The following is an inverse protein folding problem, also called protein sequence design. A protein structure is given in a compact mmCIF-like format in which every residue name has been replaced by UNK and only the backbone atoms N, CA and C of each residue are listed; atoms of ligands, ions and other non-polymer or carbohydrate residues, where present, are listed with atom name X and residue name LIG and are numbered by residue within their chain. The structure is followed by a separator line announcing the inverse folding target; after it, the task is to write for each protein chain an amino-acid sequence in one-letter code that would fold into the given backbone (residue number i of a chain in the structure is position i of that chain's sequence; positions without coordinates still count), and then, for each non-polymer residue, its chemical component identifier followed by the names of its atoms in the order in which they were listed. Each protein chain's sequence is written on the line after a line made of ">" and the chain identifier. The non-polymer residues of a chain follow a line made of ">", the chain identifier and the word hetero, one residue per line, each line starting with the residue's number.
data_IF_507589104005
#
_entry.id   IF_507589104005
#
_cell.length_a   1.000
_cell.length_b   1.000
_cell.length_c   1.000
_cell.angle_alpha   90.00
_cell.angle_beta   90.00
_cell.angle_gamma   90.00
#
_symmetry.space_group_name_H-M   'P 1'
#
loop_
_entity.id
_entity.type
_entity.pdbx_description
1 polymer ?
#
# COMPACT_ATOMS: atom_id res chain seq x y z
N UNK A 1 50.02 -39.02 18.68
CA UNK A 1 48.89 -39.39 17.94
C UNK A 1 48.17 -37.90 18.48
N UNK A 2 48.20 -36.99 17.46
CA UNK A 2 47.63 -35.54 17.41
C UNK A 2 45.93 -35.42 17.76
N UNK A 3 45.29 -35.14 19.17
CA UNK A 3 44.23 -34.92 18.81
C UNK A 3 43.41 -34.43 17.70
N UNK A 4 42.63 -34.51 16.42
CA UNK A 4 41.75 -33.87 16.30
C UNK A 4 40.79 -33.17 17.00
N UNK A 5 40.88 -32.01 17.20
CA UNK A 5 39.65 -31.16 17.94
C UNK A 5 38.62 -31.05 16.76
N UNK A 6 37.60 -31.61 17.36
CA UNK A 6 36.54 -30.93 16.02
C UNK A 6 36.05 -29.38 16.48
N UNK A 7 36.06 -29.24 15.35
CA UNK A 7 35.47 -27.51 15.55
C UNK A 7 34.19 -27.64 16.10
N UNK A 8 34.29 -26.32 17.14
CA UNK A 8 32.87 -26.01 18.05
C UNK A 8 31.48 -25.78 16.68
N UNK A 9 30.67 -26.21 16.75
CA UNK A 9 29.41 -25.68 16.39
C UNK A 9 29.17 -24.31 15.61
N UNK A 10 29.90 -23.43 16.73
CA UNK A 10 29.67 -21.84 16.41
C UNK A 10 30.54 -21.89 15.13
N UNK A 11 32.12 -22.62 15.39
CA UNK A 11 33.08 -21.98 14.41
C UNK A 11 32.68 -22.86 12.95
N UNK A 12 31.97 -24.26 12.93
CA UNK A 12 31.03 -24.96 11.49
C UNK A 12 30.01 -23.39 10.84
N UNK A 13 29.44 -23.37 11.89
CA UNK A 13 28.49 -22.08 11.42
C UNK A 13 28.82 -20.89 10.81
N UNK A 14 29.91 -20.18 11.36
CA UNK A 14 30.76 -19.30 10.78
C UNK A 14 31.33 -19.69 9.67
N UNK A 15 31.77 -20.97 9.69
CA UNK A 15 32.43 -21.44 8.45
C UNK A 15 31.48 -21.69 6.60
N UNK A 16 30.27 -22.20 7.24
CA UNK A 16 29.37 -22.23 6.05
C UNK A 16 28.48 -21.11 6.01
N UNK A 17 28.81 -19.79 7.00
CA UNK A 17 28.12 -18.78 6.35
C UNK A 17 29.19 -17.79 5.65
N UNK A 18 30.50 -17.63 5.80
CA UNK A 18 31.60 -17.32 4.83
C UNK A 18 31.50 -17.89 3.74
N UNK A 19 31.35 -18.92 3.67
CA UNK A 19 31.40 -19.89 2.07
C UNK A 19 30.22 -19.54 1.66
N UNK A 20 29.15 -19.29 2.25
CA UNK A 20 28.03 -19.11 1.66
C UNK A 20 27.61 -17.62 1.07
N UNK A 21 28.36 -17.02 1.82
CA UNK A 21 28.41 -15.33 1.70
C UNK A 21 29.66 -15.29 0.71
N UNK A 22 30.88 -15.66 0.42
CA UNK A 22 31.80 -15.90 -0.80
C UNK A 22 31.11 -16.48 -2.02
N UNK A 23 30.45 -17.18 -1.86
CA UNK A 23 29.67 -17.92 -3.19
C UNK A 23 28.79 -17.11 -3.12
N UNK A 24 27.39 -16.20 -3.08
CA UNK A 24 27.20 -15.62 -3.16
C UNK A 24 27.42 -13.67 -3.83
N UNK A 25 28.65 -13.28 -3.20
CA UNK A 25 29.16 -12.95 -3.91
C UNK A 25 29.89 -12.74 -5.06
N UNK A 26 30.84 -13.97 -5.04
CA UNK A 26 31.09 -14.01 -6.42
C UNK A 26 30.37 -14.57 -7.88
N UNK A 27 28.63 -15.08 -7.58
CA UNK A 27 27.87 -14.66 -8.65
C UNK A 27 27.24 -13.73 -8.77
N UNK A 28 27.54 -12.72 -8.61
CA UNK A 28 26.48 -11.68 -8.39
C UNK A 28 26.98 -10.28 -9.58
N UNK A 29 28.49 -10.20 -10.21
CA UNK A 29 28.80 -9.45 -11.04
C UNK A 29 30.02 -10.01 -11.94
N UNK A 30 30.48 -10.88 -12.09
CA UNK A 30 31.44 -11.29 -13.31
C UNK A 30 30.31 -10.88 -14.71
N UNK A 31 30.74 -9.81 -15.28
CA UNK A 31 30.48 -9.83 -16.91
C UNK A 31 30.72 -10.65 -18.01
N UNK A 32 29.87 -12.10 -17.93
CA UNK A 32 30.50 -12.67 -18.59
C UNK A 32 29.75 -12.06 -20.03
N UNK A 33 30.91 -12.42 -21.29
CA UNK A 33 30.45 -12.25 -22.29
C UNK A 33 28.74 -12.06 -22.99
N UNK A 34 28.51 -13.19 -22.81
CA UNK A 34 27.09 -13.70 -22.41
C UNK A 34 26.31 -12.72 -22.36
N UNK A 35 26.59 -11.90 -21.28
CA UNK A 35 25.55 -11.11 -20.22
C UNK A 35 25.39 -9.33 -21.64
N UNK A 36 26.45 -9.64 -21.90
CA UNK A 36 26.55 -7.85 -23.19
C UNK A 36 25.41 -8.70 -24.30
N UNK A 37 25.56 -9.89 -24.47
CA UNK A 37 24.57 -10.23 -25.52
C UNK A 37 23.44 -10.55 -25.43
N UNK A 38 23.23 -10.72 -24.33
CA UNK A 38 21.85 -11.09 -23.89
C UNK A 38 21.14 -9.54 -23.35
N UNK A 39 21.90 -8.70 -23.27
CA UNK A 39 21.40 -7.01 -22.51
C UNK A 39 21.32 -6.57 -24.29
N UNK A 40 21.67 -6.69 -25.11
CA UNK A 40 21.89 -6.35 -26.26
C UNK A 40 20.61 -6.79 -27.39
N UNK A 41 20.29 -7.74 -27.03
CA UNK A 41 19.54 -8.71 -27.87
C UNK A 41 18.07 -8.46 -27.39
N UNK A 42 17.66 -8.40 -25.63
CA UNK A 42 16.68 -7.60 -25.12
C UNK A 42 16.17 -5.97 -25.40
N UNK A 43 17.93 -5.47 -25.15
CA UNK A 43 17.39 -3.84 -26.05
C UNK A 43 17.29 -3.55 -27.90
N UNK A 44 17.55 -4.43 -28.05
CA UNK A 44 16.82 -4.83 -29.54
C UNK A 44 15.45 -5.31 -29.49
N UNK A 45 15.04 -6.10 -29.22
CA UNK A 45 13.84 -6.08 -29.25
C UNK A 45 12.76 -5.39 -28.59
N UNK A 46 13.32 -4.81 -27.19
CA UNK A 46 12.76 -3.22 -26.67
C UNK A 46 12.33 -2.57 -27.70
N UNK A 47 13.43 -1.78 -28.54
CA UNK A 47 12.97 -1.10 -29.55
C UNK A 47 12.11 -1.31 -30.85
N UNK A 48 12.71 -2.90 -31.33
CA UNK A 48 11.42 -3.21 -32.60
C UNK A 48 10.01 -3.31 -31.83
N UNK A 49 9.80 -3.52 -30.46
CA UNK A 49 8.61 -3.82 -30.05
C UNK A 49 8.47 -2.02 -29.96
N UNK A 50 8.63 -1.07 -29.65
CA UNK A 50 8.38 -0.13 -29.41
C UNK A 50 7.96 0.61 -30.72
N UNK A 51 8.52 0.42 -31.56
CA UNK A 51 8.02 0.69 -33.01
C UNK A 51 6.86 0.16 -33.41
N UNK A 52 6.86 -1.43 -33.27
CA UNK A 52 5.82 -2.27 -33.75
C UNK A 52 4.48 -1.58 -32.43
N UNK A 53 4.42 -1.00 -31.15
CA UNK A 53 3.59 -1.08 -30.59
C UNK A 53 3.04 0.73 -31.16
N UNK A 54 4.00 1.40 -30.97
CA UNK A 54 3.83 2.88 -31.83
C UNK A 54 3.08 2.93 -33.33
N UNK A 55 3.32 2.31 -34.07
CA UNK A 55 2.26 2.07 -35.52
C UNK A 55 1.60 1.37 -35.24
N UNK A 56 1.01 0.43 -34.32
CA UNK A 56 -0.16 -0.42 -33.99
C UNK A 56 -1.10 0.64 -33.82
N UNK A 57 -0.94 1.29 -32.47
CA UNK A 57 -1.65 2.33 -32.13
C UNK A 57 -1.72 3.46 -32.95
N UNK A 58 -1.29 3.47 -33.86
CA UNK A 58 -1.83 4.94 -34.46
C UNK A 58 -3.01 5.17 -35.35
N UNK A 59 -3.55 3.85 -35.52
CA UNK A 59 -5.13 4.10 -35.78
C UNK A 59 -5.82 4.60 -34.94
N UNK A 60 -6.02 4.50 -33.51
CA UNK A 60 -6.34 5.32 -32.66
C UNK A 60 -6.26 6.06 -32.06
N UNK A 61 -4.88 6.77 -32.79
CA UNK A 61 -4.73 8.52 -32.59
C UNK A 61 -5.26 9.53 -34.13
N UNK A 62 -5.40 8.61 -34.95
CA UNK A 62 -5.74 8.89 -36.19
C UNK A 62 -7.63 9.43 -35.56
N UNK A 63 -8.06 8.32 -35.18
CA UNK A 63 -9.69 8.36 -34.73
C UNK A 63 -9.76 9.03 -33.79
N UNK A 64 -8.86 9.77 -33.39
CA UNK A 64 -8.76 10.99 -31.98
C UNK A 64 -9.70 10.25 -30.66
N UNK A 65 -9.40 8.72 -30.41
CA UNK A 65 -9.91 8.12 -29.04
C UNK A 65 -8.57 7.95 -27.85
N UNK A 66 -7.25 8.40 -28.69
CA UNK A 66 -6.40 8.26 -27.27
C UNK A 66 -5.37 9.72 -28.17
N UNK A 67 -4.44 10.08 -27.55
CA UNK A 67 -3.65 11.27 -27.59
C UNK A 67 -2.57 10.96 -27.93
N UNK A 68 -1.35 11.75 -28.24
CA UNK A 68 -0.35 11.59 -28.85
C UNK A 68 0.36 10.97 -28.02
N UNK A 69 0.33 11.39 -26.77
CA UNK A 69 0.80 11.07 -25.45
C UNK A 69 0.71 9.99 -25.00
N UNK A 70 -0.28 9.60 -24.84
CA UNK A 70 -1.06 8.01 -24.54
C UNK A 70 -0.14 7.32 -25.22
N UNK A 71 -0.32 7.41 -26.78
CA UNK A 71 0.32 6.19 -27.73
C UNK A 71 1.85 6.59 -27.12
N UNK A 72 2.47 7.35 -26.84
CA UNK A 72 4.13 7.02 -26.83
C UNK A 72 4.40 6.49 -25.23
N UNK A 73 3.82 6.67 -24.54
CA UNK A 73 3.59 5.83 -22.89
C UNK A 73 3.47 4.31 -23.27
N UNK A 74 2.14 4.35 -23.62
CA UNK A 74 2.03 3.01 -24.11
C UNK A 74 2.49 1.82 -24.63
N UNK A 75 3.63 2.92 -25.64
CA UNK A 75 4.21 1.88 -26.64
C UNK A 75 5.70 1.98 -25.95
N UNK A 76 5.82 2.95 -24.84
CA UNK A 76 7.23 2.85 -24.44
C UNK A 76 7.24 1.46 -22.71
N UNK A 77 5.94 1.72 -22.39
CA UNK A 77 5.51 0.85 -21.36
C UNK A 77 5.54 -0.63 -22.07
N UNK A 78 5.00 -1.19 -23.04
CA UNK A 78 5.40 -2.16 -23.66
C UNK A 78 6.42 -2.60 -24.27
N UNK A 79 7.37 -1.87 -25.17
CA UNK A 79 8.36 -2.02 -25.27
C UNK A 79 9.69 -2.83 -24.29
N UNK A 80 9.30 -1.69 -22.94
CA UNK A 80 10.46 -2.45 -21.76
C UNK A 80 9.88 -3.34 -20.98
N UNK A 81 8.54 -3.72 -20.90
CA UNK A 81 8.09 -5.26 -20.17
C UNK A 81 8.45 -6.22 -21.63
N UNK A 82 8.29 -5.90 -22.62
CA UNK A 82 8.92 -6.71 -24.02
C UNK A 82 10.36 -7.27 -23.89
N UNK A 83 11.03 -6.17 -23.53
CA UNK A 83 12.57 -6.55 -23.43
C UNK A 83 12.73 -6.78 -22.16
N UNK A 84 12.24 -6.92 -21.10
CA UNK A 84 12.39 -7.16 -19.77
C UNK A 84 12.24 -9.08 -19.66
N UNK A 85 11.03 -9.20 -20.16
CA UNK A 85 10.75 -10.52 -20.50
C UNK A 85 11.54 -11.51 -21.32
N UNK A 86 12.20 -10.91 -21.84
CA UNK A 86 13.22 -11.57 -22.92
C UNK A 86 14.82 -11.72 -21.92
N UNK A 87 15.00 -10.61 -21.52
CA UNK A 87 15.80 -10.84 -20.49
C UNK A 87 15.64 -11.60 -19.54
N UNK A 88 14.72 -11.91 -18.96
CA UNK A 88 14.41 -12.58 -17.92
C UNK A 88 14.40 -14.25 -18.36
N UNK A 89 13.45 -14.61 -19.71
CA UNK A 89 13.59 -15.85 -19.89
C UNK A 89 15.26 -16.30 -20.77
N UNK A 90 15.96 -15.08 -21.51
CA UNK A 90 17.50 -15.63 -21.87
C UNK A 90 18.34 -15.93 -20.25
N UNK A 91 18.12 -15.02 -18.99
CA UNK A 91 18.94 -15.26 -17.63
C UNK A 91 18.61 -16.52 -16.92
N UNK A 92 17.00 -17.14 -17.13
CA UNK A 92 16.25 -18.40 -16.91
C UNK A 92 16.91 -19.44 -17.23
N UNK A 93 17.34 -19.25 -19.11
CA UNK A 93 17.95 -20.71 -19.42
C UNK A 93 19.21 -20.83 -19.28
N UNK A 94 19.97 -19.38 -19.28
CA UNK A 94 21.88 -19.60 -19.19
C UNK A 94 22.28 -19.87 -17.86
N UNK A 95 21.86 -19.54 -16.66
CA UNK A 95 21.87 -18.97 -15.17
C UNK A 95 21.73 -19.04 -14.56
N UNK A 96 20.69 -19.87 -14.22
CA UNK A 96 19.43 -20.33 -13.16
C UNK A 96 19.96 -21.52 -12.96
N UNK A 97 20.53 -21.93 -11.89
CA UNK A 97 20.59 -23.29 -11.48
C UNK A 97 18.91 -24.25 -11.28
N UNK A 98 18.42 -23.37 -10.76
CA UNK A 98 17.02 -24.48 -10.53
C UNK A 98 16.26 -24.28 -11.99
N UNK A 99 16.47 -23.89 -13.32
CA UNK A 99 16.19 -24.00 -14.55
C UNK A 99 16.75 -25.29 -15.08
N UNK A 100 18.10 -25.75 -14.82
CA UNK A 100 18.65 -26.82 -15.32
C UNK A 100 17.83 -28.38 -15.73
N UNK A 101 16.94 -28.25 -15.61
CA UNK A 101 16.00 -29.64 -16.19
C UNK A 101 15.08 -29.27 -17.31
N UNK A 102 15.07 -29.62 -18.35
CA UNK A 102 14.30 -29.31 -19.69
C UNK A 102 13.06 -28.93 -19.69
N UNK A 103 12.37 -29.84 -18.46
CA UNK A 103 11.26 -29.23 -18.26
C UNK A 103 10.68 -27.68 -17.36
N UNK A 104 11.85 -27.55 -16.45
CA UNK A 104 11.52 -26.56 -16.22
C UNK A 104 12.11 -24.98 -16.10
N UNK A 105 12.92 -25.07 -17.78
CA UNK A 105 13.44 -24.45 -18.51
C UNK A 105 11.53 -23.77 -19.83
N UNK A 106 10.76 -24.75 -20.54
CA UNK A 106 10.26 -24.55 -21.27
C UNK A 106 8.70 -24.49 -19.92
N UNK A 107 8.81 -24.27 -18.92
CA UNK A 107 7.53 -23.84 -17.98
C UNK A 107 8.27 -22.54 -17.47
N UNK A 108 9.10 -22.22 -17.64
CA UNK A 108 10.11 -20.72 -17.32
C UNK A 108 9.45 -19.76 -18.04
N UNK A 109 9.70 -20.34 -19.31
CA UNK A 109 9.70 -19.65 -20.73
C UNK A 109 8.52 -19.24 -21.02
N UNK A 110 7.50 -20.62 -21.21
CA UNK A 110 6.18 -20.75 -21.12
C UNK A 110 5.14 -19.38 -20.00
N UNK A 111 5.82 -19.43 -18.93
CA UNK A 111 5.49 -18.36 -18.02
C UNK A 111 5.47 -17.05 -17.97
N UNK A 112 6.51 -16.63 -18.05
CA UNK A 112 7.47 -15.76 -18.67
C UNK A 112 6.49 -14.49 -20.02
N UNK A 113 6.30 -15.72 -20.73
CA UNK A 113 5.34 -15.05 -22.62
C UNK A 113 4.21 -14.85 -21.91
N UNK A 114 3.50 -15.72 -21.37
CA UNK A 114 1.84 -15.76 -20.43
C UNK A 114 2.13 -14.23 -19.53
N UNK A 115 3.05 -13.76 -18.75
CA UNK A 115 3.02 -12.91 -17.58
C UNK A 115 3.38 -11.90 -18.91
N UNK A 116 3.71 -11.69 -19.86
CA UNK A 116 4.08 -10.70 -21.01
C UNK A 116 3.21 -10.48 -21.72
N UNK A 117 2.50 -11.46 -22.14
CA UNK A 117 1.25 -10.88 -22.74
C UNK A 117 -0.16 -10.67 -21.79
N UNK A 118 0.04 -10.88 -20.86
CA UNK A 118 -0.67 -10.72 -19.82
C UNK A 118 -0.64 -8.99 -19.17
N UNK A 119 0.75 -8.50 -19.06
CA UNK A 119 0.89 -7.23 -18.91
C UNK A 119 0.65 -6.40 -20.25
N UNK A 120 0.99 -6.66 -21.13
CA UNK A 120 0.67 -6.02 -22.68
C UNK A 120 -1.08 -5.67 -22.50
N UNK A 121 -1.97 -6.50 -22.37
CA UNK A 121 -3.11 -6.58 -22.26
C UNK A 121 -3.64 -5.39 -21.28
N UNK A 122 -3.04 -5.66 -19.64
CA UNK A 122 -3.20 -5.05 -18.70
C UNK A 122 -2.83 -3.21 -19.16
N UNK A 123 -1.46 -3.30 -20.06
CA UNK A 123 -1.34 -1.68 -20.43
C UNK A 123 -2.42 -0.93 -21.43
N UNK A 124 -2.54 -2.12 -22.69
CA UNK A 124 -3.24 -1.57 -23.46
C UNK A 124 -4.71 -1.41 -22.97
N UNK A 125 -5.45 -2.03 -21.82
CA UNK A 125 -6.56 -1.28 -21.09
C UNK A 125 -6.46 -0.15 -20.03
N UNK A 126 -5.42 0.18 -19.18
CA UNK A 126 -5.16 0.63 -18.62
C UNK A 126 -4.53 2.41 -19.33
N UNK A 127 -3.79 2.09 -20.37
CA UNK A 127 -3.70 3.50 -20.56
C UNK A 127 -3.94 3.63 -22.10
N UNK A 128 -5.17 2.36 -22.41
CA UNK A 128 -5.49 3.17 -24.12
C UNK A 128 -7.08 3.03 -23.66
N UNK A 129 -7.48 2.13 -23.61
CA UNK A 129 -8.79 2.29 -23.39
C UNK A 129 -9.76 2.58 -22.10
N UNK A 130 -9.16 2.90 -21.44
CA UNK A 130 -9.43 3.35 -19.75
C UNK A 130 -10.12 4.87 -20.19
N UNK A 131 -10.73 5.24 -19.79
CA UNK A 131 -11.30 6.49 -19.90
C UNK A 131 -11.00 7.62 -18.50
N UNK A 132 -9.52 7.50 -18.23
CA UNK A 132 -9.04 8.24 -17.09
C UNK A 132 -10.36 9.64 -16.83
N UNK A 133 -10.48 10.48 -17.58
CA UNK A 133 -11.20 11.53 -17.53
C UNK A 133 -12.60 11.73 -16.72
N UNK A 134 -13.02 10.11 -16.65
CA UNK A 134 -14.70 10.10 -16.63
C UNK A 134 -14.10 9.72 -14.54
N UNK A 135 -12.82 8.41 -14.17
CA UNK A 135 -12.61 8.31 -13.57
C UNK A 135 -11.78 9.46 -12.15
N UNK A 136 -11.21 10.58 -12.83
CA UNK A 136 -10.62 11.39 -12.51
C UNK A 136 -11.87 12.40 -12.14
N UNK A 137 -13.34 12.51 -13.04
CA UNK A 137 -14.30 13.60 -12.14
C UNK A 137 -14.80 13.06 -11.36
N UNK A 138 -14.83 11.56 -11.44
CA UNK A 138 -15.91 10.91 -10.48
C UNK A 138 -15.26 10.43 -8.70
N UNK A 139 -13.67 10.67 -8.81
CA UNK A 139 -12.76 10.43 -7.87
C UNK A 139 -13.62 10.41 -6.53
N UNK A 140 -13.84 11.12 -6.12
CA UNK A 140 -14.88 11.71 -4.71
C UNK A 140 -15.95 10.28 -4.39
N UNK A 141 -16.92 9.97 -6.08
CA UNK A 141 -17.67 9.63 -5.93
C UNK A 141 -17.12 7.92 -5.72
N UNK A 142 -16.17 7.49 -6.21
CA UNK A 142 -15.41 6.35 -5.92
C UNK A 142 -14.79 6.36 -4.84
N UNK A 143 -14.34 7.19 -3.94
CA UNK A 143 -13.59 7.00 -2.63
C UNK A 143 -14.84 6.63 -1.68
N UNK A 144 -15.76 7.52 -2.06
CA UNK A 144 -16.94 7.53 -0.70
C UNK A 144 -18.42 7.29 -1.11
N UNK A 145 -18.49 7.05 -1.92
CA UNK A 145 -19.98 6.62 -2.12
C UNK A 145 -20.99 7.53 -2.75
N UNK A 146 -21.88 7.32 -3.00
CA UNK A 146 -22.44 8.68 -3.65
C UNK A 146 -23.20 8.83 -2.30
N UNK A 147 -23.88 8.44 -1.60
CA UNK A 147 -24.61 8.96 -0.95
C UNK A 147 -23.66 9.97 0.60
N UNK A 148 -22.90 9.09 0.79
CA UNK A 148 -21.56 10.33 1.60
C UNK A 148 -21.38 11.37 0.47
N UNK A 149 -21.05 11.60 -0.59
CA UNK A 149 -20.61 12.46 -1.55
C UNK A 149 -21.80 13.93 -1.60
N UNK A 150 -22.85 12.77 -1.89
CA UNK A 150 -23.93 14.06 -1.39
C UNK A 150 -24.09 14.65 -0.01
N UNK A 151 -24.11 14.04 1.08
CA UNK A 151 -23.83 14.39 2.43
C UNK A 151 -22.70 15.87 2.36
N UNK A 152 -21.61 15.39 1.81
CA UNK A 152 -20.47 16.30 1.83
C UNK A 152 -20.32 17.46 1.10
N UNK A 153 -21.12 17.29 0.17
CA UNK A 153 -21.43 18.32 -0.78
C UNK A 153 -22.60 19.14 -0.57
N UNK A 154 -23.78 19.10 -0.07
CA UNK A 154 -24.58 19.63 0.37
C UNK A 154 -24.67 20.41 1.28
N UNK A 155 -25.16 21.69 1.05
CA UNK A 155 -25.36 22.97 2.18
C UNK A 155 -25.78 22.51 3.41
N UNK A 156 -27.31 21.73 3.25
CA UNK A 156 -27.71 21.52 4.44
C UNK A 156 -27.01 20.89 5.23
N UNK A 157 -25.88 19.88 5.50
CA UNK A 157 -25.12 19.48 6.14
C UNK A 157 -23.78 20.25 6.59
N UNK A 158 -23.33 21.18 6.42
CA UNK A 158 -21.77 21.62 6.65
C UNK A 158 -21.70 20.62 7.60
N UNK A 159 -21.73 20.30 8.56
CA UNK A 159 -20.73 20.17 9.74
C UNK A 159 -20.00 18.28 9.31
N UNK A 160 -20.61 17.69 8.44
CA UNK A 160 -19.80 16.42 8.04
C UNK A 160 -18.72 16.64 7.51
N UNK A 161 -18.10 17.66 6.81
CA UNK A 161 -16.92 17.74 5.53
C UNK A 161 -15.75 17.65 6.73
N UNK A 162 -16.07 18.50 7.96
CA UNK A 162 -14.86 18.18 8.85
C UNK A 162 -14.58 17.14 9.46
N UNK A 163 -15.57 15.87 9.16
CA UNK A 163 -15.56 14.44 10.42
C UNK A 163 -14.35 13.66 9.58
N UNK A 164 -13.92 13.70 8.22
CA UNK A 164 -12.75 12.87 7.68
C UNK A 164 -11.26 13.62 8.86
N UNK A 165 -11.42 14.86 8.68
CA UNK A 165 -9.96 15.46 9.57
C UNK A 165 -8.96 15.33 10.39
N UNK A 166 -9.76 14.86 11.28
CA UNK A 166 -9.72 14.51 12.64
C UNK A 166 -8.91 13.17 12.40
N UNK A 167 -9.43 12.40 12.15
CA UNK A 167 -8.75 11.08 11.38
C UNK A 167 -7.49 11.32 10.73
N UNK A 168 -7.46 12.03 9.56
CA UNK A 168 -5.97 12.34 8.79
C UNK A 168 -5.23 12.77 8.98
N UNK A 169 -5.54 13.56 10.62
CA UNK A 169 -4.28 14.62 11.09
C UNK A 169 -3.61 13.38 12.17
N UNK A 170 -4.39 12.40 13.02
CA UNK A 170 -4.37 11.90 13.95
C UNK A 170 -3.32 10.62 12.83
N UNK A 171 -3.96 10.13 11.71
CA UNK A 171 -3.06 9.23 10.85
C UNK A 171 -1.87 9.68 10.63
N UNK A 172 -2.05 10.83 10.00
CA UNK A 172 -0.68 11.38 10.13
C UNK A 172 0.83 11.57 10.84
N UNK A 173 0.21 12.14 12.15
CA UNK A 173 1.02 12.35 13.08
C UNK A 173 1.29 10.82 13.38
N UNK A 174 0.64 10.27 13.46
CA UNK A 174 1.11 8.39 13.89
C UNK A 174 2.35 7.97 13.11
N UNK A 175 1.64 8.10 11.56
CA UNK A 175 2.61 7.94 10.76
C UNK A 175 4.38 8.71 10.64
N UNK A 176 4.24 9.75 11.01
CA UNK A 176 5.20 10.56 11.47
C UNK A 176 6.05 10.43 12.39
N UNK A 177 5.50 9.60 13.57
CA UNK A 177 6.10 9.31 14.67
C UNK A 177 6.85 7.84 14.05
N UNK A 178 6.04 7.41 13.87
CA UNK A 178 6.23 5.94 13.74
C UNK A 178 7.69 5.92 12.53
N UNK A 179 7.72 6.56 11.87
CA UNK A 179 8.77 7.06 10.92
C UNK A 179 10.38 7.67 11.45
N UNK A 180 9.63 8.79 12.81
CA UNK A 180 10.62 8.87 13.60
C UNK A 180 11.29 8.27 14.68
N UNK A 181 10.63 6.93 14.82
CA UNK A 181 11.14 5.64 15.69
C UNK A 181 11.87 4.83 14.81
N UNK A 182 11.70 5.13 13.53
CA UNK A 182 12.06 3.89 12.73
C UNK A 182 14.11 4.08 12.05
N UNK A 183 14.78 3.36 11.33
CA UNK A 183 16.36 3.30 11.30
C UNK A 183 16.52 4.61 9.76
N UNK A 184 15.11 4.71 9.25
CA UNK A 184 15.65 5.69 8.04
C UNK A 184 16.23 7.05 8.18
N UNK A 185 16.84 7.07 7.90
CA UNK A 185 17.58 8.60 7.60
C UNK A 185 16.75 9.68 7.35
N UNK A 186 16.67 10.40 8.23
CA UNK A 186 16.15 12.11 7.82
C UNK A 186 16.19 12.53 6.76
N UNK A 187 17.50 12.80 6.51
CA UNK A 187 18.18 12.88 4.78
C UNK A 187 17.29 12.21 3.59
N UNK A 188 16.62 11.17 3.89
CA UNK A 188 15.65 10.58 2.92
C UNK A 188 14.50 10.55 3.01
N UNK A 189 13.86 10.19 4.24
CA UNK A 189 12.20 10.86 4.46
C UNK A 189 12.00 12.02 4.67
N UNK A 190 12.91 13.42 5.18
CA UNK A 190 11.86 14.95 4.98
C UNK A 190 11.84 14.96 3.54
N UNK A 191 12.98 15.12 2.66
CA UNK A 191 12.58 15.15 1.17
C UNK A 191 11.25 14.31 0.43
N UNK A 192 11.83 13.08 0.56
CA UNK A 192 10.46 12.31 0.07
C UNK A 192 9.33 12.94 0.65
N UNK A 193 9.28 12.94 1.58
CA UNK A 193 7.94 13.42 2.53
C UNK A 193 7.51 14.55 1.61
N UNK A 194 8.23 15.49 1.73
CA UNK A 194 8.39 16.83 1.24
C UNK A 194 7.83 16.75 -0.44
N UNK A 195 8.39 15.84 -1.33
CA UNK A 195 8.13 15.62 -2.73
C UNK A 195 6.34 14.99 -2.83
N UNK A 196 6.04 13.89 -1.90
CA UNK A 196 4.71 13.16 -1.96
C UNK A 196 3.27 14.53 -1.96
N UNK A 197 4.25 15.30 -0.38
CA UNK A 197 3.33 16.23 0.24
C UNK A 197 2.53 17.50 -0.86
N UNK A 198 3.73 18.04 -1.59
CA UNK A 198 3.66 18.64 -2.21
C UNK A 198 2.81 18.36 -3.90
N UNK A 199 2.88 17.32 -3.98
CA UNK A 199 2.24 16.16 -5.11
C UNK A 199 0.61 16.26 -4.74
N UNK A 200 0.55 15.67 -3.35
CA UNK A 200 -1.17 15.73 -3.05
C UNK A 200 -1.40 16.83 -2.80
N UNK A 201 -0.96 17.81 -2.87
CA UNK A 201 -1.51 19.45 -2.61
C UNK A 201 -2.05 19.86 -3.67
N UNK A 202 -0.66 19.58 -4.59
CA UNK A 202 -1.03 20.28 -6.70
C UNK A 202 -1.83 19.78 -6.59
N UNK A 203 -2.29 18.25 -6.90
CA UNK A 203 -3.38 17.40 -7.20
C UNK A 203 -4.50 17.40 -6.59
N UNK A 204 -4.64 17.82 -5.30
CA UNK A 204 -5.97 18.09 -4.40
C UNK A 204 -6.77 19.61 -5.09
N UNK A 205 -7.37 19.09 -6.11
CA UNK A 205 -8.78 19.80 -7.01
C UNK A 205 -10.43 18.90 -6.59
N UNK A 206 -10.97 20.09 -6.17
CA UNK A 206 -12.31 19.63 -6.10
C UNK A 206 -12.87 19.21 -7.26
N UNK A 207 -13.73 18.39 -7.89
CA UNK A 207 -14.83 18.11 -8.47
C UNK A 207 -15.56 19.32 -8.54
N UNK A 208 -15.75 19.70 -10.25
CA UNK A 208 -16.68 21.14 -10.30
C UNK A 208 -18.31 20.68 -9.71
N UNK A 209 -18.79 20.00 -9.39
CA UNK A 209 -19.98 19.44 -8.62
C UNK A 209 -19.70 19.78 -7.75
N UNK A 210 -18.84 19.62 -6.78
CA UNK A 210 -18.59 19.72 -5.47
C UNK A 210 -18.40 21.24 -4.85
N UNK A 211 -19.10 21.74 -4.31
CA UNK A 211 -19.44 23.41 -3.18
C UNK A 211 -18.06 23.47 -2.30
N UNK A 212 -16.89 22.49 -2.67
CA UNK A 212 -15.64 22.55 -1.90
C UNK A 212 -14.62 23.81 -2.36
N UNK A 213 -14.57 24.44 -1.22
CA UNK A 213 -13.47 25.27 -1.55
C UNK A 213 -11.87 24.71 -1.50
N UNK A 214 -11.39 24.76 -2.40
CA UNK A 214 -10.28 23.75 -2.58
C UNK A 214 -8.69 24.34 -1.96
N UNK A 215 -8.89 25.81 -1.74
CA UNK A 215 -8.10 26.50 -1.04
C UNK A 215 -8.10 26.04 0.28
N UNK A 216 -9.47 25.91 1.01
CA UNK A 216 -9.36 25.82 2.13
C UNK A 216 -8.86 23.78 2.69
N UNK A 217 -9.10 23.35 1.22
CA UNK A 217 -8.27 21.69 1.54
C UNK A 217 -7.08 21.80 1.30
N UNK A 218 -6.50 22.95 0.75
CA UNK A 218 -5.29 22.70 0.34
C UNK A 218 -4.68 23.01 1.62
N UNK A 219 -4.96 24.27 2.43
CA UNK A 219 -4.32 24.74 3.40
C UNK A 219 -4.47 23.61 4.56
N UNK A 220 -5.81 22.75 4.77
CA UNK A 220 -5.33 22.08 5.54
C UNK A 220 -4.47 21.03 5.60
N UNK A 221 -4.56 20.39 3.97
CA UNK A 221 -3.09 19.81 3.86
C UNK A 221 -1.81 20.00 4.07
N UNK A 222 -1.40 21.21 4.00
CA UNK A 222 -0.25 22.13 4.19
C UNK A 222 -0.10 22.07 5.97
N UNK A 223 -1.18 22.30 6.37
CA UNK A 223 -0.90 22.36 8.25
C UNK A 223 -0.33 21.11 8.55
N UNK A 224 -1.42 19.61 7.80
CA UNK A 224 -1.34 18.22 8.42
C UNK A 224 0.15 18.18 7.81
N UNK A 225 0.66 18.29 6.55
CA UNK A 225 1.91 18.19 6.72
C UNK A 225 3.36 18.63 7.48
N UNK A 226 3.06 19.86 7.85
CA UNK A 226 3.72 20.67 8.83
C UNK A 226 3.76 19.84 9.90
N UNK A 227 2.33 19.57 10.59
CA UNK A 227 2.38 18.54 11.87
C UNK A 227 2.80 17.42 11.90
N UNK A 228 2.97 16.68 10.55
CA UNK A 228 3.49 15.05 10.21
C UNK A 228 4.68 15.81 10.50
N UNK A 229 5.75 16.18 9.60
CA UNK A 229 7.11 16.86 9.88
C UNK A 229 7.39 16.85 11.12
N UNK A 230 6.39 17.67 11.92
CA UNK A 230 7.33 18.33 13.48
C UNK A 230 6.90 16.54 14.21
N UNK A 231 6.10 16.39 14.10
CA UNK A 231 5.79 15.01 14.91
C UNK A 231 6.77 13.93 14.87
N UNK A 232 7.34 13.79 13.31
CA UNK A 232 8.61 13.34 12.69
C UNK A 232 9.95 13.26 13.67
N UNK A 233 10.68 14.76 13.62
CA UNK A 233 11.28 15.62 14.30
C UNK A 233 11.19 15.10 15.99
N UNK A 234 9.97 15.97 16.57
CA UNK A 234 9.98 15.33 17.94
C UNK A 234 10.36 13.74 18.40
N UNK A 235 9.70 12.78 17.73
CA UNK A 235 9.91 11.48 17.90
C UNK A 235 11.32 11.11 17.21
N UNK A 236 12.09 11.55 16.14
CA UNK A 236 13.80 11.51 16.22
C UNK A 236 14.23 11.65 17.07
N UNK A 237 14.08 13.16 17.73
CA UNK A 237 14.88 13.50 18.57
C UNK A 237 15.23 12.86 19.86
N UNK A 238 13.61 12.77 20.60
CA UNK A 238 13.05 11.24 21.37
C UNK A 238 13.64 9.90 21.12
N UNK A 239 13.77 9.27 19.92
CA UNK A 239 14.60 8.29 19.47
C UNK A 239 16.40 8.04 19.73
N UNK A 240 16.41 9.25 19.58
CA UNK A 240 18.35 9.72 19.53
C UNK A 240 18.86 9.47 21.17
N UNK A 241 17.79 10.62 22.23
CA UNK A 241 17.71 11.00 23.48
C UNK A 241 17.52 9.51 24.43
N UNK A 242 16.61 8.58 24.06
CA UNK A 242 15.76 7.49 24.94
C UNK A 242 16.76 6.01 24.92
N UNK A 243 16.64 5.38 25.99
CA UNK A 243 17.63 4.07 25.27
C UNK A 243 16.40 3.15 24.70
N UNK A 244 16.40 1.87 24.53
CA UNK A 244 15.80 1.15 23.48
C UNK A 244 14.65 0.95 23.99
N UNK A 245 14.35 0.06 25.31
CA UNK A 245 13.49 0.13 25.52
C UNK A 245 11.80 0.94 25.86
N UNK A 246 12.32 2.38 26.09
CA UNK A 246 11.41 3.66 26.08
C UNK A 246 11.17 3.24 24.45
N UNK A 247 12.00 3.38 23.42
CA UNK A 247 11.28 3.46 22.04
C UNK A 247 10.67 2.47 21.58
N UNK A 248 10.82 1.37 22.06
CA UNK A 248 10.07 -0.02 21.97
C UNK A 248 8.47 0.44 22.98
N UNK A 249 8.51 1.18 23.94
CA UNK A 249 7.19 1.44 24.47
C UNK A 249 6.81 1.86 23.45
N UNK A 250 7.54 3.65 23.09
CA UNK A 250 6.90 4.37 22.29
C UNK A 250 6.26 3.65 21.02
N UNK A 251 6.87 2.58 20.23
CA UNK A 251 6.64 1.97 19.15
C UNK A 251 5.20 0.99 19.55
N UNK A 252 5.06 0.36 20.72
CA UNK A 252 3.50 -0.16 20.88
C UNK A 252 2.69 0.74 21.48
N UNK A 253 2.66 1.67 22.19
CA UNK A 253 1.71 2.63 21.81
C UNK A 253 0.99 3.44 20.50
N UNK A 254 1.96 3.51 19.65
CA UNK A 254 1.99 3.99 18.45
C UNK A 254 0.87 3.32 17.64
N UNK A 255 1.02 1.68 18.10
CA UNK A 255 0.21 0.47 17.29
C UNK A 255 -1.24 0.70 17.55
N UNK A 256 -1.21 1.19 19.52
CA UNK A 256 -2.14 0.83 19.69
C UNK A 256 -3.09 2.31 19.35
N UNK A 257 -2.62 3.09 19.13
CA UNK A 257 -3.00 4.61 18.61
C UNK A 257 -3.30 3.91 17.06
N UNK A 258 -2.88 3.58 16.30
CA UNK A 258 -3.36 3.66 15.05
C UNK A 258 -4.36 2.48 15.11
N UNK A 259 -4.74 1.54 16.24
CA UNK A 259 -5.77 0.69 16.08
C UNK A 259 -7.33 1.68 16.64
N UNK A 260 -6.85 2.45 17.81
CA UNK A 260 -7.80 3.01 18.38
C UNK A 260 -8.12 4.54 17.29
N UNK A 261 -7.39 4.95 16.38
CA UNK A 261 -7.86 5.81 15.17
C UNK A 261 -8.49 5.17 14.63
N UNK A 262 -8.76 4.07 14.12
CA UNK A 262 -9.42 3.33 13.27
C UNK A 262 -10.82 3.43 13.50
N UNK A 263 -10.64 3.07 14.89
CA UNK A 263 -12.11 3.37 15.47
C UNK A 263 -12.37 4.80 15.53
N UNK A 264 -11.95 5.65 15.73
CA UNK A 264 -12.11 7.19 15.73
C UNK A 264 -12.83 7.63 14.41
N UNK A 265 -12.69 7.35 13.37
CA UNK A 265 -13.33 7.40 12.08
C UNK A 265 -14.71 6.73 12.40
N UNK A 266 -15.16 5.32 12.42
CA UNK A 266 -16.22 5.27 12.75
C UNK A 266 -17.42 6.44 13.60
N UNK A 267 -16.83 6.41 14.78
CA UNK A 267 -17.84 7.10 15.64
C UNK A 267 -17.86 8.23 15.48
N UNK A 268 -16.45 9.06 14.34
CA UNK A 268 -16.72 10.44 13.95
C UNK A 268 -17.80 10.43 12.68
N UNK A 269 -18.00 9.32 11.91
CA UNK A 269 -18.66 9.29 10.62
C UNK A 269 -20.31 9.44 11.16
N UNK A 270 -20.47 8.42 12.02
CA UNK A 270 -22.44 7.78 12.73
C UNK A 270 -21.80 7.82 14.23
N UNK A 271 -22.03 8.53 14.93
CA UNK A 271 -21.54 8.81 16.77
C UNK A 271 -23.00 8.12 16.93
N UNK A 272 -22.78 7.62 17.94
CA UNK A 272 -23.72 6.94 18.95
C UNK A 272 -24.55 7.72 19.12
N UNK A 273 -25.97 7.92 19.73
CA UNK A 273 -26.63 8.44 20.50
C UNK A 273 -26.36 8.68 21.75
N UNK A 274 -25.61 7.65 22.22
CA UNK A 274 -24.59 8.57 24.13
C UNK A 274 -24.00 9.29 23.54
N UNK A 275 -23.08 9.67 22.48
CA UNK A 275 -21.94 10.35 22.36
C UNK A 275 -21.98 11.84 21.98
N UNK A 276 -23.69 11.79 20.32
CA UNK A 276 -24.07 12.69 20.50
C UNK A 276 -25.07 13.49 22.07
N UNK A 277 -25.41 12.81 23.09
CA UNK A 277 -25.95 13.73 24.48
C UNK A 277 -24.95 14.10 25.02
N UNK A 278 -23.84 13.23 25.00
CA UNK A 278 -22.79 14.00 26.01
C UNK A 278 -21.88 15.13 24.73
N UNK A 279 -21.99 15.26 24.18
CA UNK A 279 -21.40 16.31 23.23
C UNK A 279 -22.70 17.61 23.22
N UNK A 280 -23.57 17.38 23.37
CA UNK A 280 -24.58 18.45 23.40
C UNK A 280 -24.31 19.19 24.62
N UNK A 281 -24.35 18.22 25.54
CA UNK A 281 -24.12 18.86 27.27
C UNK A 281 -23.23 19.31 27.06
N UNK A 282 -21.58 19.09 26.55
CA UNK A 282 -20.56 20.05 26.59
C UNK A 282 -20.60 20.75 25.55
N UNK A 283 -21.16 20.81 24.71
CA UNK A 283 -21.11 22.13 24.10
C UNK A 283 -21.36 23.68 24.70
N UNK A 284 -22.15 23.57 25.66
CA UNK A 284 -22.03 24.47 26.31
C UNK A 284 -20.91 25.28 27.40
N UNK A 285 -19.73 24.55 26.86
CA UNK A 285 -18.79 24.83 27.75
C UNK A 285 -17.54 25.96 26.91
N UNK A 286 -17.40 26.74 27.10
CA UNK A 286 -16.33 27.74 26.17
C UNK A 286 -15.28 26.97 25.98
N UNK A 287 -14.20 27.15 24.87
CA UNK A 287 -13.33 26.67 24.38
C UNK A 287 -13.44 25.20 23.71
N UNK A 288 -14.49 23.96 23.99
CA UNK A 288 -14.12 22.82 23.93
C UNK A 288 -15.65 22.80 23.45
N UNK A 289 -16.85 23.93 23.49
CA UNK A 289 -18.21 23.12 22.85
C UNK A 289 -18.21 23.52 21.15
N UNK A 290 -17.18 24.71 20.74
CA UNK A 290 -17.13 24.51 19.50
C UNK A 290 -17.01 23.49 18.71
N UNK A 291 -15.73 22.61 19.57
CA UNK A 291 -14.91 21.22 18.96
C UNK A 291 -16.05 20.02 18.88
N UNK A 292 -16.89 20.04 19.95
CA UNK A 292 -17.79 19.32 20.45
C UNK A 292 -19.19 19.23 20.12
N UNK A 293 -19.66 20.56 19.77
CA UNK A 293 -21.25 21.26 18.98
C UNK A 293 -21.43 20.26 17.85
N UNK A 294 -20.41 19.75 16.60
CA UNK A 294 -20.44 19.15 15.26
C UNK A 294 -20.77 17.74 15.64
N UNK A 295 -20.08 17.38 16.84
CA UNK A 295 -20.72 15.55 17.25
C UNK A 295 -21.79 15.59 18.06
N UNK A 296 -22.87 16.18 18.25
CA UNK A 296 -24.39 16.75 18.80
C UNK A 296 -24.65 16.26 17.82
N UNK A 297 -24.83 16.88 16.84
CA UNK A 297 -25.29 16.18 15.70
C UNK A 297 -25.05 14.93 15.23
N UNK A 298 -26.54 14.66 14.42
CA UNK A 298 -26.98 12.94 14.07
C UNK A 298 -25.50 12.83 12.77
N UNK A 299 -24.73 11.66 12.69
CA UNK A 299 -23.83 11.79 11.19
C UNK A 299 -24.87 10.88 10.44
N UNK A 300 -23.72 10.53 8.90
CA UNK A 300 -23.99 9.63 7.86
C UNK A 300 -24.26 8.07 8.93
N UNK A 301 -25.40 7.21 8.51
CA UNK A 301 -25.57 6.42 8.82
C UNK A 301 -24.58 4.99 8.13
N UNK A 302 -24.39 4.38 8.68
CA UNK A 302 -23.30 3.60 8.09
C UNK A 302 -23.75 2.75 6.92
N UNK A 303 -25.32 2.73 6.58
CA UNK A 303 -25.79 2.02 5.65
C UNK A 303 -25.77 2.97 4.46
N UNK A 304 -25.11 4.12 4.63
CA UNK A 304 -24.93 4.66 3.30
C UNK A 304 -23.91 5.71 3.10
N UNK A 305 -22.76 4.33 3.75
CA UNK A 305 -21.05 4.88 3.44
C UNK A 305 -21.23 3.56 2.54
N UNK A 306 -19.94 3.95 1.34
CA UNK A 306 -19.71 3.53 -0.07
C UNK A 306 -18.39 3.44 -0.21
N UNK A 307 -18.06 2.68 -1.55
CA UNK A 307 -17.07 3.32 -2.39
C UNK A 307 -15.65 2.80 -1.81
N UNK A 308 -14.37 3.18 -1.76
CA UNK A 308 -13.20 2.43 -1.81
C UNK A 308 -13.08 2.75 0.07
N UNK A 309 -13.55 3.72 0.40
CA UNK A 309 -13.89 3.76 1.75
C UNK A 309 -14.31 3.08 2.65
N UNK A 310 -15.55 2.11 2.46
CA UNK A 310 -16.05 0.74 2.88
C UNK A 310 -15.22 -0.32 2.59
N UNK A 311 -14.68 -0.44 1.72
CA UNK A 311 -13.71 -1.36 1.32
C UNK A 311 -12.37 -1.22 2.14
N UNK A 312 -11.87 -0.36 2.20
CA UNK A 312 -10.73 -0.02 2.99
C UNK A 312 -11.22 -0.54 4.48
N UNK A 313 -12.30 0.15 5.21
CA UNK A 313 -12.70 -0.47 6.66
C UNK A 313 -13.11 -1.46 6.35
N UNK A 314 -14.01 -2.36 5.47
CA UNK A 314 -13.94 -4.15 5.99
C UNK A 314 -12.85 -4.44 5.37
N UNK A 315 -11.63 -4.49 4.89
CA UNK A 315 -10.48 -5.22 4.61
C UNK A 315 -9.35 -4.96 5.88
N UNK A 316 -9.55 -3.93 6.77
CA UNK A 316 -8.91 -2.89 7.94
C UNK A 316 -9.23 -4.20 9.02
N UNK A 317 -10.56 -4.27 9.56
CA UNK A 317 -11.37 -5.61 10.27
C UNK A 317 -11.43 -6.55 9.93
N UNK A 318 -11.22 -7.06 8.94
CA UNK A 318 -11.11 -8.28 8.41
C UNK A 318 -10.02 -8.77 8.54
N UNK A 319 -8.86 -8.11 8.16
CA UNK A 319 -7.07 -8.41 8.94
C UNK A 319 -6.80 -8.16 10.51
N UNK A 320 -7.33 -7.30 11.09
CA UNK A 320 -7.31 -7.52 12.43
C UNK A 320 -8.18 -8.45 12.79
N UNK A 321 -9.20 -8.47 12.88
CA UNK A 321 -10.08 -9.69 12.92
C UNK A 321 -9.69 -11.17 12.82
N UNK A 322 -9.03 -11.61 11.51
CA UNK A 322 -8.92 -12.72 10.91
C UNK A 322 -7.27 -13.07 11.73
N UNK A 323 -6.28 -11.79 11.72
CA UNK A 323 -5.13 -12.26 12.35
C UNK A 323 -5.75 -12.65 13.97
N UNK A 324 -6.56 -12.00 14.40
CA UNK A 324 -7.05 -12.70 16.35
C UNK A 324 -7.36 -13.92 16.42
N UNK A 325 -8.02 -14.19 15.02
CA UNK A 325 -8.81 -15.50 15.19
C UNK A 325 -7.89 -16.51 14.69
N UNK A 326 -6.81 -16.01 13.41
CA UNK A 326 -6.05 -17.06 13.27
C UNK A 326 -5.10 -17.27 13.95
N UNK A 327 -4.62 -16.71 15.33
CA UNK A 327 -3.75 -16.47 16.76
C UNK A 327 -4.20 -17.56 17.58
N UNK A 328 -6.13 -17.10 17.98
CA UNK A 328 -6.66 -18.29 18.92
C UNK A 328 -7.17 -19.93 18.06
N UNK A 329 -6.93 -19.98 16.68
CA UNK A 329 -7.38 -21.32 16.03
C UNK A 329 -6.29 -22.26 16.47
N UNK A 330 -4.71 -21.13 16.25
CA UNK A 330 -3.64 -22.03 16.44
C UNK A 330 -3.19 -22.18 17.64
N UNK A 331 -2.95 -21.59 18.65
CA UNK A 331 -3.17 -22.26 20.09
C UNK A 331 -4.29 -23.39 20.21
N UNK A 332 -5.78 -23.50 19.75
CA UNK A 332 -6.91 -24.67 19.98
C UNK A 332 -6.11 -25.76 19.06
N UNK A 333 -5.58 -25.63 17.84
CA UNK A 333 -4.81 -26.75 17.30
C UNK A 333 -4.15 -27.32 17.93
N UNK A 334 -2.99 -26.60 18.53
CA UNK A 334 -2.18 -27.30 19.84
C UNK A 334 -2.51 -27.42 21.18
N UNK A 335 -3.96 -27.52 21.87
CA UNK A 335 -4.18 -27.62 22.96
C UNK A 335 -4.23 -29.33 23.05
N UNK A 336 -4.06 -29.77 24.27
CA UNK A 336 -3.78 -31.34 24.83
C UNK A 336 -5.60 -31.47 24.84
N UNK A 337 -6.22 -30.69 25.32
CA UNK A 337 -7.78 -31.03 24.71
C UNK A 337 -8.72 -31.24 23.68
N UNK A 338 -8.94 -32.83 23.76
CA UNK A 338 -9.85 -33.18 22.80
C UNK A 338 -10.74 -32.06 22.15
N UNK A 339 -11.33 -31.28 23.18
CA UNK A 339 -12.89 -30.87 22.82
C UNK A 339 -12.40 -29.63 22.42
N UNK A 340 -11.48 -29.04 22.41
CA UNK A 340 -10.78 -27.72 21.77
C UNK A 340 -10.42 -28.31 20.76
N UNK A 341 -9.24 -29.01 20.90
CA UNK A 341 -8.01 -29.22 19.31
C UNK A 341 -9.38 -29.71 18.20
N UNK A 342 -10.07 -30.75 18.63
CA UNK A 342 -11.08 -31.14 17.32
C UNK A 342 -11.79 -30.13 16.68
N UNK A 343 -12.31 -29.28 17.20
CA UNK A 343 -13.46 -27.91 16.39
C UNK A 343 -12.36 -27.65 15.95
N UNK A 344 -11.31 -27.07 16.53
CA UNK A 344 -10.72 -25.85 15.96
C UNK A 344 -9.83 -26.58 14.80
N UNK A 345 -9.43 -27.96 14.73
CA UNK A 345 -8.74 -28.35 13.24
C UNK A 345 -9.77 -28.50 12.53
N UNK A 346 -11.58 -29.33 12.47
CA UNK A 346 -12.43 -28.85 11.40
C UNK A 346 -12.72 -27.59 10.85
N UNK A 347 -12.82 -26.85 11.68
CA UNK A 347 -12.64 -25.56 11.26
C UNK A 347 -11.72 -25.03 10.35
N UNK A 348 -10.25 -25.29 10.57
CA UNK A 348 -9.48 -24.33 9.97
C UNK A 348 -8.99 -25.49 8.50
N UNK A 349 -10.03 -26.86 8.56
CA UNK A 349 -9.47 -27.52 7.16
C UNK A 349 -11.23 -27.54 6.96
N UNK A 350 -12.29 -26.92 7.01
CA UNK A 350 -13.09 -26.57 6.24
C UNK A 350 -12.63 -25.35 5.37
N UNK A 351 -12.27 -24.14 6.14
CA UNK A 351 -11.99 -22.79 5.51
C UNK A 351 -10.82 -23.12 4.58
N UNK A 352 -9.83 -24.22 4.51
CA UNK A 352 -8.85 -24.28 3.97
C UNK A 352 -9.17 -25.06 2.38
N UNK A 353 -10.14 -25.98 2.82
CA UNK A 353 -10.56 -26.83 1.37
C UNK A 353 -11.69 -26.22 0.88
N UNK A 354 -12.01 -25.07 1.34
CA UNK A 354 -13.33 -24.01 0.44
C UNK A 354 -12.73 -23.23 -0.74
N UNK A 355 -13.13 -23.16 -1.39
CA UNK A 355 -12.32 -22.30 -2.79
C UNK A 355 -12.25 -20.69 -2.33
N UNK A 356 -11.46 -20.26 -2.42
CA UNK A 356 -11.15 -18.42 -2.21
C UNK A 356 -12.30 -17.28 -2.49
N UNK A 357 -13.53 -17.94 -3.49
CA UNK A 357 -14.01 -17.26 -4.26
C UNK A 357 -16.13 -17.73 -3.71
N UNK A 358 -15.92 -17.86 -2.56
CA UNK A 358 -17.03 -17.90 -1.86
C UNK A 358 -17.68 -16.74 -1.16
#
# INVERSE_FOLDING_TARGET
>A
MSSLSLPSHAEALKSLYRAEIAVSGRSRFEDTPHDRTISMLSLSIGLFSFFYYFNDSMGMELAAEITRLDRLVYSFGSSIFSALAIWVVCLSLLKLTILRTTSAAILGTFSALISAFLVEMALEILLLEMRWDIVWSNRVLLSIGPDLTLAMTSDLIPAENWRFWPFVLFSMIIIGSFYGTSDIKSTRFIPGFAVVSIAIIAFATNPEYANYDTEKVRLRLVIISIITLFSFILTRIYSIRSEEYQVNRLKRILIILTISNFFLIIFMLDPPESIQSIAASLSSIPFIGPILEPLSQPGVPSTKWGGLFVNFIVATAGCVLGFGFGILFAFGRQSSLPVVKWPTVAFIEIFRSGPLIC
#
